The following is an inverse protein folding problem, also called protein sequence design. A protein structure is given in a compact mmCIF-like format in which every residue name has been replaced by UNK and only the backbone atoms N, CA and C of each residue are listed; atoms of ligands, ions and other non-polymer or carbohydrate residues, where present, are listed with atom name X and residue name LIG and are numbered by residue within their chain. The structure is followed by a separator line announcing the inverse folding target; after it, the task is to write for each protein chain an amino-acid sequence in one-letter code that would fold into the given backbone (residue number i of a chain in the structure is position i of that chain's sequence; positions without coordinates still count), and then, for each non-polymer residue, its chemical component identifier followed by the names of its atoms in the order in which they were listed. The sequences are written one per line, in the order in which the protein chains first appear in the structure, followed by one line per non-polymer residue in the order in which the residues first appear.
data_IF_427446789369
#
_entry.id   IF_427446789369
#
_cell.length_a   1.000
_cell.length_b   1.000
_cell.length_c   1.000
_cell.angle_alpha   90.00
_cell.angle_beta   90.00
_cell.angle_gamma   90.00
#
_symmetry.space_group_name_H-M   'P 1'
#
loop_
_entity.id
_entity.type
_entity.pdbx_description
1 polymer ?
#
# COMPACT_ATOMS: atom_id res chain seq x y z
N UNK A 1 14.71 22.89 6.58
CA UNK A 1 13.98 22.62 7.93
C UNK A 1 12.32 22.19 7.39
N UNK A 2 12.11 22.78 7.01
CA UNK A 2 10.36 22.83 6.35
C UNK A 2 9.82 21.49 5.90
N UNK A 3 10.64 21.17 4.70
CA UNK A 3 10.19 20.23 3.59
C UNK A 3 10.38 18.78 4.46
N UNK A 4 11.43 18.63 5.28
CA UNK A 4 12.19 17.37 5.85
C UNK A 4 10.93 17.39 6.72
N UNK A 5 10.31 18.05 7.61
CA UNK A 5 9.19 17.94 8.75
C UNK A 5 7.86 17.14 7.57
N UNK A 6 7.85 17.59 6.63
CA UNK A 6 6.61 17.43 5.59
C UNK A 6 7.00 15.92 5.29
N UNK A 7 7.85 15.75 4.63
CA UNK A 7 8.21 14.26 4.08
C UNK A 7 8.16 13.11 5.22
N UNK A 8 8.26 14.02 6.44
CA UNK A 8 8.43 12.79 7.70
C UNK A 8 7.23 12.25 8.29
N UNK A 9 6.35 13.68 8.40
CA UNK A 9 4.80 13.20 8.55
C UNK A 9 4.35 12.39 7.20
N UNK A 10 4.55 12.50 5.82
CA UNK A 10 4.27 12.32 4.80
C UNK A 10 4.41 10.27 5.10
N UNK A 11 5.56 10.21 4.85
CA UNK A 11 6.27 8.65 5.11
C UNK A 11 5.79 8.09 6.23
N UNK A 12 5.08 8.73 7.45
CA UNK A 12 4.88 8.19 8.78
C UNK A 12 3.28 8.14 8.40
N UNK A 13 2.68 8.22 7.71
CA UNK A 13 1.30 8.37 7.37
C UNK A 13 0.88 9.13 8.40
N UNK A 14 0.86 10.27 8.49
CA UNK A 14 0.58 10.82 9.33
C UNK A 14 0.68 10.56 10.98
N UNK A 15 2.11 10.10 11.33
CA UNK A 15 2.27 9.68 12.13
C UNK A 15 2.05 7.92 12.93
N UNK A 16 1.16 7.41 11.73
CA UNK A 16 0.98 5.79 12.26
C UNK A 16 1.95 5.18 12.36
N UNK A 17 3.39 5.20 11.39
CA UNK A 17 4.49 4.78 11.70
C UNK A 17 5.27 4.88 13.24
N UNK A 18 5.33 6.14 14.00
CA UNK A 18 5.22 5.70 14.98
C UNK A 18 4.49 4.68 15.89
N UNK A 19 3.86 3.90 15.78
CA UNK A 19 2.93 3.05 16.60
C UNK A 19 3.66 2.13 16.92
N UNK A 20 4.25 1.80 18.35
CA UNK A 20 4.89 0.61 19.23
C UNK A 20 4.92 -0.51 18.25
N UNK A 21 3.76 -1.17 18.25
CA UNK A 21 3.94 -2.54 17.57
C UNK A 21 3.38 -2.53 16.51
N UNK A 22 3.58 -2.99 15.24
CA UNK A 22 3.47 -3.39 14.19
C UNK A 22 2.89 -2.47 13.08
N UNK A 23 3.70 -1.47 13.67
CA UNK A 23 3.03 -0.04 12.48
C UNK A 23 2.47 -0.38 11.17
N UNK A 24 3.53 -1.19 10.39
CA UNK A 24 3.32 -1.51 8.86
C UNK A 24 1.65 -2.10 8.72
N UNK A 25 1.12 -2.86 9.91
CA UNK A 25 0.17 -3.59 9.73
C UNK A 25 -1.24 -2.73 9.91
N UNK A 26 -0.76 -1.69 11.00
CA UNK A 26 -2.37 -0.18 11.78
C UNK A 26 -2.00 0.60 10.11
N UNK A 27 -1.24 0.62 8.96
CA UNK A 27 -0.61 1.46 8.13
C UNK A 27 -1.97 0.75 7.27
N UNK A 28 -1.13 -0.75 6.89
CA UNK A 28 -2.41 -1.56 5.76
C UNK A 28 -3.75 -1.58 6.37
N UNK A 29 -4.44 -1.62 7.26
CA UNK A 29 -5.64 -1.53 8.58
C UNK A 29 -6.16 -0.41 7.55
N UNK A 30 -5.72 0.84 8.10
CA UNK A 30 -5.77 1.86 7.68
C UNK A 30 -6.29 2.64 6.21
N UNK A 31 -5.36 1.61 5.67
CA UNK A 31 -5.47 2.22 3.94
C UNK A 31 -6.59 1.15 4.11
N UNK A 32 -7.11 -0.22 4.36
CA UNK A 32 -8.23 -0.70 3.87
C UNK A 32 -9.36 -0.40 4.20
N UNK A 33 -9.42 0.43 5.33
CA UNK A 33 -10.70 0.83 6.28
C UNK A 33 -10.94 2.27 5.22
N UNK A 34 -10.39 3.04 4.76
CA UNK A 34 -10.12 4.19 4.15
C UNK A 34 -10.70 4.04 3.11
N UNK A 35 -10.34 3.21 1.95
CA UNK A 35 -10.84 2.57 0.43
C UNK A 35 -12.14 1.94 0.38
N UNK A 36 -12.26 1.33 1.95
CA UNK A 36 -13.53 0.54 1.99
C UNK A 36 -15.17 1.54 1.92
N UNK A 37 -14.74 2.45 2.61
CA UNK A 37 -15.32 3.60 2.54
C UNK A 37 -15.67 4.94 1.66
N UNK A 38 -14.55 4.80 0.88
CA UNK A 38 -13.90 6.05 -0.21
C UNK A 38 -14.16 5.33 -1.38
N UNK A 39 -14.51 4.16 -2.03
CA UNK A 39 -15.23 3.60 -2.94
C UNK A 39 -16.91 3.01 -2.56
N UNK A 40 -17.53 2.98 -1.57
CA UNK A 40 -19.10 3.06 -1.51
C UNK A 40 -19.52 4.44 -1.31
N UNK A 41 -18.79 5.56 -1.62
CA UNK A 41 -19.31 7.23 -1.56
C UNK A 41 -19.59 7.48 -2.90
N UNK A 42 -19.79 6.26 -3.80
CA UNK A 42 -20.99 6.92 -5.43
C UNK A 42 -19.62 6.97 -5.98
N UNK A 43 -18.54 7.14 -6.08
CA UNK A 43 -16.89 6.77 -7.06
C UNK A 43 -17.62 6.50 -8.61
N UNK A 44 -17.28 7.49 -9.10
CA UNK A 44 -17.35 7.43 -10.80
C UNK A 44 -16.46 6.76 -11.37
N UNK A 45 -15.96 6.36 -12.69
CA UNK A 45 -14.58 5.50 -13.30
C UNK A 45 -13.86 6.92 -13.68
N UNK A 46 -14.45 8.45 -13.13
CA UNK A 46 -13.23 8.82 -13.71
C UNK A 46 -12.76 9.43 -12.54
N UNK A 47 -13.37 9.61 -11.44
CA UNK A 47 -12.65 9.54 -9.91
C UNK A 47 -11.95 7.82 -9.51
N UNK A 48 -12.37 7.40 -10.10
CA UNK A 48 -11.45 5.91 -9.88
C UNK A 48 -9.85 5.91 -10.59
N UNK A 49 -10.36 6.76 -12.16
CA UNK A 49 -9.09 6.85 -12.48
C UNK A 49 -8.46 8.06 -12.05
N UNK A 50 -9.00 9.09 -11.68
CA UNK A 50 -8.08 10.30 -11.08
C UNK A 50 -6.98 10.25 -9.23
N UNK A 51 -8.02 8.43 -8.75
CA UNK A 51 -6.98 8.06 -7.54
C UNK A 51 -6.35 7.35 -8.02
N UNK A 52 -6.11 6.43 -9.22
CA UNK A 52 -5.06 5.82 -9.54
C UNK A 52 -4.01 6.66 -10.16
N UNK A 53 -3.81 7.35 -10.78
CA UNK A 53 -3.08 8.79 -11.24
C UNK A 53 -2.72 9.36 -9.69
N UNK A 54 -3.51 9.85 -8.77
CA UNK A 54 -3.12 10.27 -7.19
C UNK A 54 -2.22 9.26 -6.62
N UNK A 55 -2.30 7.63 -6.86
CA UNK A 55 -1.24 7.21 -6.37
C UNK A 55 -0.29 7.21 -6.91
N UNK A 56 -0.15 6.82 -8.16
CA UNK A 56 1.23 6.91 -9.12
C UNK A 56 1.99 8.28 -8.69
N UNK A 57 1.25 9.27 -7.77
CA UNK A 57 2.03 10.92 -7.72
C UNK A 57 2.77 10.28 -6.08
N UNK A 58 1.81 9.54 -5.85
CA UNK A 58 2.51 9.35 -3.88
C UNK A 58 3.38 8.31 -4.36
N UNK A 59 3.54 7.17 -4.80
CA UNK A 59 4.55 6.27 -5.54
C UNK A 59 5.84 7.36 -5.80
N UNK A 60 5.75 8.02 -6.55
CA UNK A 60 7.07 8.79 -7.42
C UNK A 60 7.37 10.06 -6.42
N UNK A 61 6.38 10.49 -5.23
CA UNK A 61 6.66 11.53 -4.07
C UNK A 61 7.22 10.51 -3.06
N UNK A 62 6.89 9.70 -2.95
CA UNK A 62 7.56 9.15 -1.77
C UNK A 62 9.28 8.01 -2.14
N UNK A 63 9.37 8.40 -3.20
CA UNK A 63 10.91 8.05 -3.23
C UNK A 63 11.43 9.20 -3.29
N UNK A 64 11.15 10.16 -3.37
CA UNK A 64 11.71 11.60 -3.23
C UNK A 64 11.66 11.70 -1.43
N UNK A 65 10.81 11.60 -0.62
CA UNK A 65 10.33 11.93 0.68
C UNK A 65 11.37 11.02 1.19
N UNK A 66 11.39 9.45 1.38
CA UNK A 66 12.14 8.74 1.51
C UNK A 66 13.75 8.98 1.18
N UNK A 67 14.58 9.31 0.46
CA UNK A 67 15.88 9.51 0.31
C UNK A 67 15.39 11.30 0.99
N UNK A 68 15.14 11.87 1.35
CA UNK A 68 15.47 13.11 1.95
C UNK A 68 15.50 13.11 3.31
N UNK A 69 14.73 11.97 3.83
CA UNK A 69 14.78 11.82 5.46
C UNK A 69 16.02 10.61 5.60
N UNK A 70 16.15 9.66 5.25
CA UNK A 70 16.72 8.33 5.02
C UNK A 70 17.83 8.33 6.30
N UNK A 71 18.38 9.74 6.34
CA UNK A 71 19.47 9.94 7.55
C UNK A 71 19.18 10.91 8.57
N UNK A 72 17.52 10.91 8.69
CA UNK A 72 16.67 11.35 10.43
C UNK A 72 16.54 9.84 11.04
N UNK A 73 17.00 8.92 10.82
CA UNK A 73 16.71 7.44 11.25
C UNK A 73 17.87 7.13 11.33
N UNK A 74 17.91 5.76 12.48
CA UNK A 74 19.35 5.20 12.80
C UNK A 74 19.35 3.95 11.72
N UNK A 75 18.64 3.95 11.20
CA UNK A 75 18.52 2.60 10.08
C UNK A 75 17.65 3.27 8.92
N UNK A 76 18.32 3.00 7.30
CA UNK A 76 17.84 3.25 6.63
C UNK A 76 16.65 2.79 6.30
N UNK A 77 16.09 2.34 7.13
CA UNK A 77 14.74 0.66 6.26
C UNK A 77 14.43 0.86 8.22
N UNK A 78 13.84 2.24 8.38
CA UNK A 78 13.10 2.44 9.70
C UNK A 78 11.61 2.15 10.21
N UNK A 79 11.60 1.64 10.56
CA UNK A 79 9.88 0.61 11.01
C UNK A 79 9.03 1.67 11.03
N UNK A 80 9.36 3.11 11.03
CA UNK A 80 8.57 4.33 10.99
C UNK A 80 8.03 4.77 9.63
N UNK A 81 8.81 4.37 8.50
CA UNK A 81 8.40 4.33 7.20
C UNK A 81 7.22 3.44 6.67
N UNK A 82 6.01 3.84 6.98
CA UNK A 82 4.77 3.42 6.43
C UNK A 82 4.20 3.38 5.28
N UNK A 83 5.04 4.42 4.32
CA UNK A 83 4.10 4.93 2.99
C UNK A 83 4.21 3.80 2.28
N UNK A 84 5.00 2.68 2.37
CA UNK A 84 5.26 1.27 1.32
C UNK A 84 4.23 0.80 1.55
N UNK A 85 3.70 0.09 2.75
CA UNK A 85 2.63 -0.61 2.76
C UNK A 85 0.68 0.39 2.91
N UNK A 86 1.26 1.79 2.55
CA UNK A 86 -0.03 2.49 1.93
C UNK A 86 -0.26 1.75 0.46
N UNK A 87 1.15 2.08 0.46
CA UNK A 87 1.21 1.80 -1.73
C UNK A 87 0.79 0.40 -2.12
N UNK A 88 1.41 -0.20 -1.00
CA UNK A 88 1.46 -1.98 -1.32
C UNK A 88 -0.11 -3.06 -0.97
N UNK A 89 -0.91 -1.90 -0.20
CA UNK A 89 -2.32 -2.31 0.36
C UNK A 89 -2.97 -1.94 -0.76
N UNK A 90 -2.84 -0.75 -1.46
CA UNK A 90 -3.53 0.28 -2.47
C UNK A 90 -3.92 -0.88 -3.69
N UNK A 91 -2.80 -1.56 -4.24
CA UNK A 91 -2.41 -2.32 -5.30
C UNK A 91 -3.70 -3.26 -5.31
N UNK A 92 -4.21 -4.55 -4.71
CA UNK A 92 -5.04 -5.21 -4.48
C UNK A 92 -6.67 -4.78 -4.62
N UNK A 93 -6.27 -3.96 -3.40
CA UNK A 93 -7.68 -3.08 -3.37
C UNK A 93 -8.15 -1.89 -4.78
N UNK A 94 -7.64 -1.71 -5.56
CA UNK A 94 -8.17 -0.91 -6.78
C UNK A 94 -8.26 -2.32 -7.71
N UNK A 95 -7.95 -3.07 -7.82
CA UNK A 95 -7.54 -4.03 -8.77
C UNK A 95 -9.19 -4.95 -8.50
N UNK A 96 -9.77 -5.38 -6.76
CA UNK A 96 -10.77 -6.17 -6.66
C UNK A 96 -11.73 -4.82 -6.80
N UNK A 97 -11.97 -3.37 -6.54
CA UNK A 97 -12.90 -2.43 -7.30
C UNK A 97 -12.88 -2.38 -8.38
N UNK A 98 -12.03 -2.24 -9.47
CA UNK A 98 -12.49 -2.49 -10.67
C UNK A 98 -12.91 -3.61 -11.20
N UNK A 99 -12.75 -4.80 -10.64
CA UNK A 99 -13.28 -5.64 -11.50
C UNK A 99 -14.85 -6.12 -10.92
N UNK A 100 -15.28 -5.46 -9.64
CA UNK A 100 -16.22 -5.05 -8.81
C UNK A 100 -17.34 -4.29 -10.27
N UNK A 101 -16.71 -3.17 -10.52
CA UNK A 101 -17.25 -2.42 -11.68
C UNK A 101 -17.35 -2.62 -12.57
N UNK A 102 -16.68 -3.37 -13.25
CA UNK A 102 -16.86 -4.03 -14.73
C UNK A 102 -17.46 -4.87 -15.08
N UNK A 103 -18.06 -5.72 -13.63
CA UNK A 103 -19.44 -6.70 -13.72
C UNK A 103 -21.14 -5.78 -13.16
N UNK A 104 -20.72 -5.03 -12.60
CA UNK A 104 -21.79 -4.30 -11.29
C UNK A 104 -21.91 -2.81 -12.15
N UNK A 105 -21.29 -2.54 -13.16
CA UNK A 105 -21.28 -0.53 -13.44
C UNK A 105 -21.06 0.06 -11.91
N UNK A 106 -20.72 -0.40 -10.85
CA UNK A 106 -20.65 0.32 -9.49
C UNK A 106 -19.73 -0.23 -8.63
N UNK A 107 -18.99 0.82 -8.20
CA UNK A 107 -17.64 0.48 -7.12
C UNK A 107 -18.05 -0.04 -6.35
N UNK A 108 -17.92 -0.28 -5.21
CA UNK A 108 -18.01 -1.03 -3.44
C UNK A 108 -17.78 -2.32 -3.06
N UNK A 109 -16.79 -3.22 -3.16
CA UNK A 109 -16.44 -4.42 -3.20
C UNK A 109 -16.87 -5.07 -2.10
N UNK A 110 -17.30 -6.11 -1.98
CA UNK A 110 -17.59 -7.13 -0.61
C UNK A 110 -16.62 -7.39 0.62
N UNK A 111 -16.93 -6.54 1.95
CA UNK A 111 -16.06 -6.61 2.98
C UNK A 111 -15.27 -7.79 2.91
N UNK A 112 -15.51 -8.98 2.69
CA UNK A 112 -14.57 -9.97 2.74
C UNK A 112 -13.28 -9.96 1.76
N UNK A 113 -13.59 -9.28 0.37
CA UNK A 113 -12.52 -9.49 -0.06
C UNK A 113 -11.35 -8.56 0.28
N UNK A 114 -11.41 -6.98 1.35
CA UNK A 114 -10.83 -6.30 2.08
C UNK A 114 -9.85 -6.99 2.84
N UNK A 115 -11.09 -7.33 3.54
CA UNK A 115 -10.49 -8.77 5.04
C UNK A 115 -9.35 -9.36 4.17
N UNK A 116 -9.80 -10.40 3.20
CA UNK A 116 -8.83 -11.77 3.07
C UNK A 116 -7.64 -10.59 2.49
N UNK A 117 -8.05 -9.12 1.49
CA UNK A 117 -6.93 -8.59 0.55
C UNK A 117 -5.63 -8.18 1.89
N UNK A 118 -6.41 -7.86 3.07
CA UNK A 118 -5.48 -7.29 3.87
C UNK A 118 -4.60 -8.74 4.57
N UNK A 119 -5.20 -9.30 4.86
CA UNK A 119 -4.43 -10.55 5.53
C UNK A 119 -3.35 -10.75 4.90
N UNK A 120 -4.11 -11.22 3.38
CA UNK A 120 -2.81 -12.00 2.06
C UNK A 120 -1.44 -10.88 1.91
N UNK A 121 -1.74 -9.57 2.01
CA UNK A 121 -1.12 -8.53 1.84
C UNK A 121 -0.09 -8.87 3.01
N UNK A 122 -0.75 -8.58 3.99
CA UNK A 122 0.68 -8.80 5.13
C UNK A 122 1.21 -10.21 5.36
N UNK A 123 0.65 -11.20 4.95
CA UNK A 123 1.37 -12.61 4.82
C UNK A 123 2.63 -12.47 3.45
N UNK A 124 2.31 -12.23 2.82
CA UNK A 124 3.33 -11.71 1.59
C UNK A 124 5.18 -10.61 2.34
N UNK A 125 4.38 -9.74 2.33
CA UNK A 125 5.37 -8.83 3.15
C UNK A 125 6.23 -9.45 4.32
N UNK A 126 5.60 -10.07 5.02
CA UNK A 126 6.20 -10.49 6.33
C UNK A 126 6.64 -12.00 5.85
N UNK A 127 6.39 -12.71 5.22
CA UNK A 127 7.02 -13.65 4.43
C UNK A 127 8.30 -13.30 3.64
N UNK A 128 8.10 -12.79 2.88
CA UNK A 128 8.91 -11.80 1.94
C UNK A 128 9.10 -13.38 0.73
N UNK A 129 8.66 -14.19 0.48
CA UNK A 129 9.05 -15.01 -0.54
C UNK A 129 9.87 -14.81 -2.22
N UNK A 130 10.51 -15.32 -2.17
CA UNK A 130 10.77 -14.53 -4.16
C UNK A 130 10.48 -14.40 -5.09
N UNK A 131 10.52 -13.07 -5.20
CA UNK A 131 11.31 -12.09 -5.21
C UNK A 131 11.82 -11.23 -4.47
N UNK A 132 10.28 -10.92 -3.50
CA UNK A 132 10.54 -9.71 -2.61
C UNK A 132 11.48 -9.88 -1.47
N UNK A 133 11.41 -11.18 -1.34
CA UNK A 133 12.97 -11.21 -0.12
C UNK A 133 13.96 -10.80 -0.60
N UNK A 134 14.34 -10.87 -1.96
CA UNK A 134 15.81 -10.54 -2.68
C UNK A 134 15.30 -9.13 -2.86
N UNK A 135 14.76 -8.21 -3.02
CA UNK A 135 14.38 -6.72 -3.32
C UNK A 135 15.06 -6.24 -1.93
N UNK A 136 14.32 -6.79 -0.92
CA UNK A 136 14.35 -6.15 0.38
C UNK A 136 15.69 -6.59 1.14
N UNK A 137 16.27 -7.82 0.65
CA UNK A 137 17.53 -7.55 1.07
C UNK A 137 19.19 -6.85 0.10
N UNK A 138 18.59 -6.61 -0.65
CA UNK A 138 19.55 -6.56 -1.38
C UNK A 138 19.54 -4.57 -1.67
N UNK A 139 17.96 -3.97 -2.12
CA UNK A 139 18.17 -2.51 -2.36
C UNK A 139 17.49 -2.07 -0.75
N UNK A 140 18.84 -1.52 -0.17
CA UNK A 140 18.50 -0.69 1.06
C UNK A 140 18.17 0.87 0.53
N UNK A 141 17.68 1.59 -0.87
CA UNK A 141 17.45 2.71 -0.87
C UNK A 141 15.84 2.89 -0.91
N UNK A 142 15.48 4.00 -1.49
CA UNK A 142 14.33 4.59 -1.38
C UNK A 142 12.72 3.76 -2.60
N UNK A 143 14.05 3.19 -3.82
CA UNK A 143 13.09 2.49 -4.19
C UNK A 143 13.22 0.79 -3.94
N UNK A 144 13.88 0.53 -3.24
CA UNK A 144 13.85 -0.84 -2.76
C UNK A 144 12.87 -1.08 -1.21
N UNK A 145 12.63 -0.11 -0.77
CA UNK A 145 11.91 -0.04 0.43
C UNK A 145 9.97 0.05 -0.25
N UNK A 146 10.10 0.90 -1.42
CA UNK A 146 8.67 0.74 -1.91
C UNK A 146 8.07 -0.15 -2.60
N UNK A 147 9.76 -1.05 -3.17
CA UNK A 147 9.28 -2.23 -4.30
C UNK A 147 8.91 -3.56 -3.97
N UNK A 148 9.70 -4.06 -2.53
CA UNK A 148 9.18 -5.11 -1.62
C UNK A 148 7.94 -5.27 -1.84
N UNK A 149 7.32 -4.21 -0.80
CA UNK A 149 5.87 -3.52 -1.00
C UNK A 149 4.55 -3.73 -1.83
N UNK A 150 5.24 -3.00 -3.21
CA UNK A 150 4.39 -3.27 -4.50
C UNK A 150 4.88 -4.49 -4.90
N UNK A 151 5.46 -5.37 -4.63
CA UNK A 151 5.39 -7.01 -4.92
C UNK A 151 4.40 -8.07 -4.18
N UNK A 152 4.51 -7.20 -2.61
CA UNK A 152 3.71 -7.80 -2.01
C UNK A 152 2.30 -7.77 -2.31
N UNK A 153 2.17 -6.87 -2.66
CA UNK A 153 0.73 -6.06 -3.43
C UNK A 153 0.18 -7.10 -4.38
N UNK A 154 1.19 -7.07 -5.32
CA UNK A 154 1.23 -8.09 -6.21
C UNK A 154 0.78 -9.48 -6.63
N UNK A 155 1.66 -9.71 -5.25
CA UNK A 155 1.36 -11.30 -5.21
C UNK A 155 -0.11 -11.32 -4.60
N UNK A 156 -0.64 -10.76 -4.22
CA UNK A 156 -1.85 -11.03 -3.04
C UNK A 156 -2.81 -10.59 -4.25
N UNK A 157 -2.29 -9.93 -5.28
CA UNK A 157 -3.50 -9.46 -6.49
C UNK A 157 -3.91 -10.45 -7.17
N UNK A 158 -2.41 -11.76 -7.51
CA UNK A 158 -2.67 -12.66 -8.24
C UNK A 158 -2.98 -14.00 -7.40
N UNK A 159 -3.23 -13.96 -6.29
CA UNK A 159 -3.43 -14.86 -4.99
C UNK A 159 -5.07 -14.68 -5.51
N UNK A 160 -5.92 -13.09 -5.04
CA UNK A 160 -7.51 -12.78 -4.75
C UNK A 160 -7.99 -13.20 -6.43
N UNK A 161 -6.98 -12.79 -7.38
CA UNK A 161 -7.40 -13.20 -8.90
C UNK A 161 -7.88 -15.00 -9.08
N UNK A 162 -6.98 -15.78 -8.53
CA UNK A 162 -7.17 -17.04 -8.59
C UNK A 162 -8.32 -17.61 -7.42
N UNK A 163 -8.66 -16.77 -6.28
CA UNK A 163 -9.69 -17.34 -5.35
C UNK A 163 -10.77 -16.91 -6.13
N UNK A 164 -11.23 -15.51 -6.18
CA UNK A 164 -12.63 -15.33 -7.29
C UNK A 164 -12.93 -15.84 -8.65
N UNK A 165 -11.80 -16.58 -9.25
CA UNK A 165 -11.99 -17.26 -10.80
C UNK A 165 -12.54 -18.90 -10.19
N UNK A 166 -12.29 -18.95 -8.81
CA UNK A 166 -12.42 -20.93 -8.12
C UNK A 166 -13.66 -20.97 -7.41
N UNK A 167 -14.53 -19.42 -6.79
CA UNK A 167 -15.24 -19.45 -6.00
C UNK A 167 -16.40 -18.64 -6.62
#
# INVERSE_FOLDING_TARGET
MVIKKINLIFVTFLGVGYIKTAPGTFASLITSIIFFYLFRLYISIEHFLFLCLAMILVFTYSLYAIKTIENEFEQKDAKQIVIDEVIGQSIPIFLIEYIVYSQTQSFGADLYLYVISFFLFRFFDILKPFPIGYFDKNYKNSFGILFDDVLAGVYTLVVLLLLIKFF
#
